data_IF_307166640640
#
_entry.id   IF_307166640640
#
_cell.length_a   1.000
_cell.length_b   1.000
_cell.length_c   1.000
_cell.angle_alpha   90.00
_cell.angle_beta   90.00
_cell.angle_gamma   90.00
#
_symmetry.space_group_name_H-M   'P 1'
#
loop_
_entity.id
_entity.type
_entity.pdbx_description
1 polymer ?
#
# COMPACT_ATOMS: atom_id res chain seq x y z
N UNK A 1 1.22 25.61 7.50
CA UNK A 1 1.64 24.94 6.77
C UNK A 1 0.73 23.97 5.81
N UNK A 2 -0.44 24.61 5.16
CA UNK A 2 -1.66 23.71 4.33
C UNK A 2 -1.03 23.09 3.29
N UNK A 3 -0.24 23.89 2.23
CA UNK A 3 0.54 23.44 1.25
C UNK A 3 1.23 22.14 1.48
N UNK A 4 1.88 21.81 2.56
CA UNK A 4 2.74 20.57 2.63
C UNK A 4 1.34 19.67 3.14
N UNK A 5 0.42 20.08 3.69
CA UNK A 5 -0.61 18.66 3.71
C UNK A 5 -1.51 18.74 2.62
N UNK A 6 -1.52 19.66 1.84
CA UNK A 6 -2.46 19.48 0.65
C UNK A 6 -1.10 18.20 -0.25
N UNK A 7 0.33 18.88 -0.50
CA UNK A 7 0.99 18.00 -1.06
C UNK A 7 0.85 16.21 -0.51
N UNK A 8 0.90 16.23 0.82
CA UNK A 8 0.91 15.41 1.52
C UNK A 8 -0.56 14.34 0.98
N UNK A 9 -1.30 14.63 0.77
CA UNK A 9 -2.52 14.51 0.34
C UNK A 9 -2.40 13.59 -0.55
N UNK A 10 -2.32 14.59 -1.71
CA UNK A 10 -1.67 14.44 -3.28
C UNK A 10 -0.81 13.29 -3.23
N UNK A 11 -0.18 12.62 -2.37
CA UNK A 11 0.86 11.77 -2.20
C UNK A 11 0.44 10.67 -1.61
N UNK A 12 -0.51 10.72 -0.71
CA UNK A 12 -0.72 9.51 0.14
C UNK A 12 -2.10 8.93 -1.22
N UNK A 13 -3.14 9.77 -1.60
CA UNK A 13 -3.81 9.27 -2.68
C UNK A 13 -2.99 8.88 -3.45
N UNK A 14 -2.40 9.33 -4.29
CA UNK A 14 -1.66 8.28 -5.74
C UNK A 14 -1.15 7.15 -4.78
N UNK A 15 -0.35 6.52 -3.65
CA UNK A 15 0.08 5.77 -3.47
C UNK A 15 -1.22 4.73 -2.53
N UNK A 16 -2.41 5.20 -2.48
CA UNK A 16 -3.54 4.46 -2.21
C UNK A 16 -4.19 3.72 -3.66
N UNK A 17 -3.78 4.64 -4.73
CA UNK A 17 -4.62 4.54 -5.85
C UNK A 17 -3.68 3.17 -6.17
N UNK A 18 -2.48 3.83 -6.31
CA UNK A 18 -1.28 2.54 -6.64
C UNK A 18 -1.52 1.15 -6.26
N UNK A 19 -1.62 1.15 -4.87
CA UNK A 19 -2.06 -0.27 -3.66
C UNK A 19 -3.52 -0.91 -4.71
N UNK A 20 -4.81 0.01 -4.56
CA UNK A 20 -5.34 -0.57 -5.17
C UNK A 20 -5.08 -1.02 -7.00
N UNK A 21 -4.78 -0.29 -7.58
CA UNK A 21 -4.66 -0.74 -8.98
C UNK A 21 -3.74 -1.89 -8.89
N UNK A 22 -2.72 -2.32 -7.96
CA UNK A 22 -1.88 -3.62 -8.35
C UNK A 22 -3.01 -4.75 -7.33
N UNK A 23 -2.99 -4.65 -6.68
CA UNK A 23 -4.30 -5.76 -5.71
C UNK A 23 -5.45 -5.62 -7.07
N UNK A 24 -5.51 -5.41 -7.89
CA UNK A 24 -6.79 -5.65 -8.87
C UNK A 24 -6.10 -6.14 -10.42
N UNK A 25 -4.39 -5.53 -10.34
CA UNK A 25 -3.58 -6.28 -11.58
C UNK A 25 -3.50 -8.04 -10.87
N UNK A 26 -3.61 -8.42 -9.73
CA UNK A 26 -3.40 -9.62 -9.39
C UNK A 26 -4.72 -10.41 -9.69
N UNK A 27 -6.18 -10.34 -9.63
CA UNK A 27 -6.90 -10.91 -9.68
C UNK A 27 -7.68 -10.65 -11.14
N UNK A 28 -7.16 -9.67 -12.43
CA UNK A 28 -7.76 -9.56 -13.50
C UNK A 28 -6.66 -10.14 -14.80
N UNK A 29 -7.97 -10.63 -15.37
CA UNK A 29 -7.36 -11.85 -16.36
C UNK A 29 -7.70 -10.67 -17.89
N UNK A 30 -7.13 -10.60 -19.17
CA UNK A 30 -7.46 -10.30 -20.06
C UNK A 30 -7.52 -8.99 -20.43
N UNK A 31 -8.69 -8.78 -20.88
CA UNK A 31 -8.77 -6.87 -21.39
C UNK A 31 -8.55 -6.38 -20.15
N UNK A 32 -9.28 -6.43 -19.06
CA UNK A 32 -8.92 -5.84 -17.55
C UNK A 32 -8.08 -5.62 -17.22
N UNK A 33 -7.02 -6.68 -17.15
CA UNK A 33 -5.31 -6.27 -16.91
C UNK A 33 -5.21 -5.40 -17.97
N UNK A 34 -5.26 -5.39 -19.00
CA UNK A 34 -4.74 -4.49 -20.15
C UNK A 34 -5.04 -2.95 -19.32
N UNK A 35 -6.18 -2.87 -19.37
CA UNK A 35 -6.82 -1.48 -18.49
C UNK A 35 -6.42 -1.03 -17.38
N UNK A 36 -5.76 -2.08 -16.70
CA UNK A 36 -5.29 -1.72 -14.99
C UNK A 36 -3.96 -1.02 -15.18
N UNK A 37 -3.11 -2.27 -16.40
CA UNK A 37 -1.68 -1.61 -16.21
C UNK A 37 -1.67 -0.57 -17.07
N UNK A 38 -2.60 0.03 -18.31
CA UNK A 38 -2.76 0.69 -18.56
C UNK A 38 -2.75 2.23 -17.76
N UNK A 39 -3.35 2.22 -16.98
CA UNK A 39 -3.82 3.37 -15.48
C UNK A 39 -2.46 3.26 -14.68
N UNK A 40 -1.39 1.96 -14.38
CA UNK A 40 -0.75 2.21 -13.71
C UNK A 40 0.51 2.91 -14.34
N UNK A 41 0.90 2.41 -15.99
CA UNK A 41 1.90 3.27 -16.52
C UNK A 41 1.56 4.80 -16.51
N UNK A 42 0.56 5.39 -16.81
CA UNK A 42 -0.19 6.32 -16.52
C UNK A 42 0.71 7.37 -14.94
N UNK A 43 0.53 6.85 -14.43
CA UNK A 43 0.70 7.20 -12.62
C UNK A 43 1.81 7.17 -12.44
N UNK A 44 2.94 5.95 -12.99
CA UNK A 44 4.26 5.63 -13.05
C UNK A 44 4.74 5.08 -13.72
N UNK A 45 5.37 6.15 -15.30
CA UNK A 45 5.50 5.01 -16.46
C UNK A 45 6.79 4.67 -16.38
N UNK A 46 7.81 4.77 -15.46
CA UNK A 46 8.94 3.54 -15.02
C UNK A 46 7.89 2.58 -14.12
N UNK A 47 6.82 2.26 -14.17
CA UNK A 47 6.69 0.92 -13.24
C UNK A 47 6.54 -0.27 -14.49
N UNK A 48 7.02 -1.69 -13.45
CA UNK A 48 7.52 -2.72 -13.93
C UNK A 48 6.84 -3.73 -13.45
N UNK A 49 6.13 -5.01 -14.11
CA UNK A 49 5.91 -5.75 -13.41
C UNK A 49 6.65 -6.88 -12.25
N UNK A 50 8.11 -6.46 -12.83
CA UNK A 50 9.42 -7.39 -11.95
C UNK A 50 8.73 -6.67 -10.50
N UNK A 51 8.88 -4.73 -10.30
CA UNK A 51 8.81 -4.57 -8.98
C UNK A 51 6.95 -4.97 -8.53
N UNK A 52 6.43 -5.53 -8.50
CA UNK A 52 5.29 -6.34 -8.11
C UNK A 52 5.98 -8.00 -7.29
N UNK A 53 6.10 -9.10 -8.64
CA UNK A 53 7.18 -9.80 -8.25
C UNK A 53 8.18 -9.59 -7.26
N UNK A 54 9.07 -8.94 -7.02
CA UNK A 54 9.79 -8.19 -6.22
C UNK A 54 9.59 -8.09 -4.86
N UNK A 55 7.98 -7.10 -5.12
CA UNK A 55 7.42 -6.76 -3.38
C UNK A 55 6.90 -8.19 -2.83
N UNK A 56 6.46 -8.97 -4.06
CA UNK A 56 5.61 -10.77 -3.04
C UNK A 56 6.98 -11.21 -2.28
N UNK A 57 8.07 -11.42 -3.14
CA UNK A 57 9.38 -11.69 -2.59
C UNK A 57 9.43 -11.39 -1.51
N UNK A 58 10.13 -9.94 -1.34
CA UNK A 58 10.18 -9.19 0.21
C UNK A 58 9.28 -9.58 1.34
N UNK A 59 8.30 -9.75 0.61
CA UNK A 59 7.00 -10.13 1.73
C UNK A 59 7.40 -11.39 2.45
N UNK A 60 7.75 -12.34 1.18
CA UNK A 60 7.76 -13.92 1.91
C UNK A 60 8.78 -13.94 2.83
N UNK A 61 10.30 -13.18 2.61
CA UNK A 61 11.29 -12.87 3.66
C UNK A 61 11.17 -12.34 4.65
N UNK A 62 9.94 -11.85 5.20
CA UNK A 62 10.00 -10.61 6.12
C UNK A 62 9.35 -11.96 7.15
N UNK A 63 8.84 -13.03 7.21
CA UNK A 63 7.94 -13.99 8.50
C UNK A 63 8.95 -14.38 9.14
N UNK A 64 9.50 -14.11 9.52
CA UNK A 64 10.56 -14.42 11.11
C UNK A 64 11.24 -13.14 11.32
N UNK A 65 10.06 -12.77 12.19
CA UNK A 65 10.62 -11.24 13.33
C UNK A 65 9.16 -11.00 14.37
N UNK A 66 8.93 -12.07 15.22
CA UNK A 66 8.67 -11.79 16.52
C UNK A 66 7.41 -10.64 16.52
N UNK A 67 6.29 -11.40 17.82
CA UNK A 67 5.46 -11.14 18.17
C UNK A 67 5.26 -9.82 19.27
N UNK A 68 4.75 -8.37 18.70
CA UNK A 68 4.97 -7.41 19.49
C UNK A 68 3.50 -7.41 20.20
N UNK A 69 4.05 -7.84 21.59
CA UNK A 69 2.97 -7.36 22.61
C UNK A 69 1.96 -6.80 22.88
N UNK A 70 1.20 -7.45 23.02
CA UNK A 70 -0.57 -6.80 23.50
C UNK A 70 -0.14 -5.36 24.46
N UNK A 71 -0.98 -4.39 24.09
CA UNK A 71 -1.39 -3.10 24.49
C UNK A 71 -2.44 -3.51 25.85
N UNK A 72 -1.83 -3.67 27.21
CA UNK A 72 -2.31 -3.73 28.54
C UNK A 72 -3.15 -2.45 28.33
N UNK A 73 -4.40 -2.58 28.44
CA UNK A 73 -5.91 -1.72 28.42
C UNK A 73 -5.00 -0.76 30.17
N UNK A 74 -4.83 0.66 29.98
CA UNK A 74 -4.47 1.41 31.13
C UNK A 74 -5.87 1.77 31.80
N UNK A 75 -6.10 0.77 32.95
CA UNK A 75 -7.37 0.92 33.50
C UNK A 75 -7.71 2.57 33.98
N UNK A 76 -9.01 2.54 34.29
CA UNK A 76 -9.30 4.13 34.26
C UNK A 76 -9.04 4.61 35.70
N UNK A 77 -8.52 5.94 36.04
CA UNK A 77 -7.78 6.09 37.38
C UNK A 77 -9.43 6.47 38.28
N UNK A 78 -9.64 5.94 39.62
CA UNK A 78 -10.67 5.71 40.21
C UNK A 78 -10.33 7.44 40.85
N UNK A 79 -10.63 8.37 40.55
CA UNK A 79 -10.57 9.93 41.77
C UNK A 79 -11.38 9.47 43.17
N UNK A 80 -10.62 9.69 44.08
CA UNK A 80 -10.99 9.87 45.44
C UNK A 80 -12.14 10.69 45.71
#
# INVERSE_FOLDING_TARGET
MIERQIELGRRYHRQDKMRKLKKKLVAATGEARDKILYKIKRISPYWTEASLKQAEAAAAGTATAEPKAEKKKAAPKKKA
#
